data_IF_136660889585
#
_entry.id   IF_136660889585
#
_cell.length_a   1.000
_cell.length_b   1.000
_cell.length_c   1.000
_cell.angle_alpha   90.00
_cell.angle_beta   90.00
_cell.angle_gamma   90.00
#
_symmetry.space_group_name_H-M   'P 1'
#
loop_
_entity.id
_entity.type
_entity.pdbx_description
1 polymer ?
#
# COMPACT_ATOMS: atom_id res chain seq x y z
N UNK A 1 27.08 66.52 -19.47
CA UNK A 1 26.97 65.11 -20.18
C UNK A 1 26.79 64.03 -18.77
N UNK A 2 25.70 63.15 -18.94
CA UNK A 2 25.86 62.55 -17.59
C UNK A 2 25.61 60.84 -18.82
N UNK A 3 26.52 60.23 -18.23
CA UNK A 3 26.71 58.57 -18.82
C UNK A 3 26.15 57.60 -17.99
N UNK A 4 24.99 56.65 -18.67
CA UNK A 4 24.27 55.94 -17.80
C UNK A 4 25.28 54.35 -18.22
N UNK A 5 25.88 53.83 -17.12
CA UNK A 5 26.19 52.69 -17.07
C UNK A 5 25.05 51.40 -16.58
N UNK A 6 24.68 51.00 -17.63
CA UNK A 6 23.79 49.34 -17.50
C UNK A 6 24.40 48.43 -16.84
N UNK A 7 23.98 47.61 -15.76
CA UNK A 7 24.29 47.11 -15.06
C UNK A 7 23.82 45.75 -15.43
N UNK A 8 24.25 44.96 -16.30
CA UNK A 8 23.23 43.68 -16.58
C UNK A 8 24.04 42.58 -15.54
N UNK A 9 22.94 42.04 -14.67
CA UNK A 9 22.58 40.82 -13.75
C UNK A 9 22.47 39.79 -14.67
N UNK A 10 24.01 38.87 -14.62
CA UNK A 10 23.64 37.54 -14.20
C UNK A 10 23.19 36.79 -13.61
N UNK A 11 21.49 36.55 -13.66
CA UNK A 11 21.07 35.34 -13.29
C UNK A 11 21.69 33.89 -13.16
N UNK A 12 22.88 33.48 -13.11
CA UNK A 12 23.44 32.00 -13.13
C UNK A 12 22.20 30.56 -12.59
N UNK A 13 21.72 30.56 -13.54
CA UNK A 13 20.59 29.20 -13.82
C UNK A 13 22.00 28.11 -13.16
N UNK A 14 21.56 27.92 -11.95
CA UNK A 14 22.48 26.60 -11.22
C UNK A 14 21.52 25.54 -11.36
N UNK A 15 21.67 24.83 -12.88
CA UNK A 15 21.47 23.47 -13.36
C UNK A 15 21.79 22.38 -11.92
N UNK A 16 20.47 22.34 -11.29
CA UNK A 16 20.31 20.92 -10.61
C UNK A 16 20.36 20.05 -11.13
N UNK A 17 21.46 18.92 -11.69
CA UNK A 17 21.44 17.77 -11.92
C UNK A 17 21.35 16.91 -10.84
N UNK A 18 20.37 16.68 -10.74
CA UNK A 18 19.46 15.45 -9.31
C UNK A 18 19.96 14.45 -10.71
N UNK A 19 20.96 13.98 -10.57
CA UNK A 19 20.91 12.12 -11.65
C UNK A 19 20.34 11.49 -10.30
N UNK A 20 18.75 11.36 -10.74
CA UNK A 20 18.45 10.63 -10.01
C UNK A 20 17.81 9.12 -11.33
N UNK A 21 19.07 8.03 -10.93
CA UNK A 21 18.76 6.72 -11.24
C UNK A 21 17.38 6.68 -11.39
N UNK A 22 17.03 5.65 -12.31
CA UNK A 22 15.78 5.11 -12.72
C UNK A 22 15.27 4.40 -11.43
N UNK A 23 14.08 4.27 -10.39
CA UNK A 23 13.67 3.57 -9.12
C UNK A 23 13.88 2.16 -9.73
N UNK A 24 14.46 1.36 -9.20
CA UNK A 24 14.66 -0.02 -9.79
C UNK A 24 13.67 -0.64 -8.25
N UNK A 25 12.98 -1.46 -8.72
CA UNK A 25 12.12 -2.85 -8.33
C UNK A 25 13.03 -3.21 -6.57
N UNK A 26 12.59 -3.45 -6.36
CA UNK A 26 12.78 -3.79 -4.12
C UNK A 26 11.78 -4.64 -4.04
N UNK A 27 11.99 -5.40 -3.49
CA UNK A 27 11.78 -6.68 -2.65
C UNK A 27 11.52 -6.29 -0.94
N UNK A 28 11.24 -6.41 -0.34
CA UNK A 28 10.90 -5.55 1.10
C UNK A 28 9.86 -6.16 1.93
N UNK A 29 9.19 -7.48 1.27
CA UNK A 29 8.46 -8.38 2.11
C UNK A 29 8.92 -9.88 2.02
N UNK A 30 8.28 -10.24 2.94
CA UNK A 30 8.95 -11.94 2.84
C UNK A 30 8.72 -12.15 1.26
N UNK A 31 9.75 -13.52 0.93
CA UNK A 31 9.06 -14.01 0.25
C UNK A 31 8.94 -15.24 0.13
N UNK A 32 7.80 -15.32 0.00
CA UNK A 32 6.93 -16.59 -0.08
C UNK A 32 7.52 -17.46 -1.34
N UNK A 33 7.62 -18.89 -0.59
CA UNK A 33 8.00 -20.10 -1.34
C UNK A 33 7.32 -21.18 -1.52
N UNK A 34 7.00 -22.03 -2.76
CA UNK A 34 6.88 -23.85 -3.26
C UNK A 34 8.02 -24.16 -3.33
N UNK A 35 7.72 -25.45 -3.03
CA UNK A 35 8.69 -26.02 -2.88
C UNK A 35 10.16 -25.68 -3.02
N UNK A 36 10.72 -25.06 -2.45
CA UNK A 36 11.76 -24.15 -2.47
C UNK A 36 11.68 -22.84 -3.82
N UNK A 37 10.87 -23.19 -4.50
CA UNK A 37 11.45 -21.96 -5.47
C UNK A 37 10.31 -20.70 -5.33
N UNK A 38 11.15 -19.34 -5.24
CA UNK A 38 10.46 -18.29 -5.08
C UNK A 38 8.62 -18.23 -6.07
N UNK A 39 7.60 -18.11 -4.79
CA UNK A 39 6.17 -17.57 -5.66
C UNK A 39 5.57 -16.50 -5.61
N UNK A 40 5.97 -15.58 -4.66
CA UNK A 40 5.39 -14.08 -4.90
C UNK A 40 6.41 -13.18 -3.58
N UNK A 41 6.36 -12.43 -4.00
CA UNK A 41 6.75 -11.18 -2.98
C UNK A 41 5.79 -10.84 -1.65
N UNK A 42 5.82 -10.55 -0.19
CA UNK A 42 4.89 -10.14 0.73
C UNK A 42 4.70 -8.54 0.62
N UNK A 43 5.73 -7.79 0.22
CA UNK A 43 6.00 -6.96 -0.19
C UNK A 43 6.42 -6.12 -1.72
N UNK A 44 6.81 -5.16 -2.29
CA UNK A 44 7.28 -5.01 -3.30
C UNK A 44 7.84 -3.39 -3.11
N UNK A 45 8.72 -1.93 -3.30
CA UNK A 45 8.89 -1.13 -3.69
C UNK A 45 9.37 -0.69 -4.81
N UNK A 46 9.25 0.75 -5.60
CA UNK A 46 9.37 0.84 -6.59
C UNK A 46 9.08 2.45 -6.30
N UNK A 47 10.44 3.36 -6.25
CA UNK A 47 10.08 4.48 -5.92
C UNK A 47 10.10 5.02 -4.41
N UNK A 48 8.54 6.15 -4.30
CA UNK A 48 8.37 6.11 -3.43
C UNK A 48 7.06 5.16 -3.14
N UNK A 49 6.29 4.43 -3.71
CA UNK A 49 5.26 3.37 -4.03
C UNK A 49 5.63 2.02 -3.53
N UNK A 50 5.21 1.87 -2.14
CA UNK A 50 5.10 0.33 -1.81
C UNK A 50 3.78 -0.24 -2.45
N UNK A 51 3.99 -1.55 -2.33
CA UNK A 51 2.89 -2.43 -2.90
C UNK A 51 2.48 -3.65 -1.89
N UNK A 52 1.43 -3.57 -1.36
CA UNK A 52 1.59 -4.90 -0.07
C UNK A 52 0.58 -6.15 -0.90
N UNK A 53 1.03 -7.23 -0.65
CA UNK A 53 0.27 -8.47 -0.98
C UNK A 53 -0.60 -8.52 -0.25
N UNK A 54 -1.62 -9.34 -0.76
CA UNK A 54 -2.87 -9.95 -0.08
C UNK A 54 -2.63 -9.99 2.04
N UNK A 55 -3.16 -10.05 2.53
CA UNK A 55 -3.59 -10.39 3.99
C UNK A 55 -5.12 -11.32 3.94
N UNK A 56 -5.14 -12.43 4.41
CA UNK A 56 -5.83 -13.24 4.89
C UNK A 56 -5.97 -13.47 6.26
N UNK A 57 -7.10 -13.83 6.98
CA UNK A 57 -7.09 -14.88 8.56
C UNK A 57 -7.50 -16.14 8.23
N UNK A 58 -6.23 -16.65 8.72
CA UNK A 58 -6.35 -18.66 8.73
C UNK A 58 -6.45 -19.11 10.30
N UNK A 59 -7.81 -18.53 10.91
CA UNK A 59 -8.46 -19.06 12.31
C UNK A 59 -9.96 -18.98 11.98
N UNK A 60 -10.68 -19.83 13.20
CA UNK A 60 -11.75 -19.48 13.28
C UNK A 60 -12.45 -18.58 13.81
N UNK A 61 -13.28 -17.63 12.92
CA UNK A 61 -13.84 -16.36 13.61
C UNK A 61 -14.72 -15.88 12.62
N UNK A 62 -15.45 -15.05 13.25
CA UNK A 62 -15.96 -14.18 12.25
C UNK A 62 -15.51 -13.31 11.32
N UNK A 63 -16.72 -12.27 10.38
CA UNK A 63 -16.10 -11.42 9.56
C UNK A 63 -15.26 -10.22 9.96
N UNK A 64 -15.69 -10.06 11.34
CA UNK A 64 -14.99 -8.80 12.16
C UNK A 64 -13.82 -9.09 12.55
N UNK A 65 -13.96 -10.38 13.14
CA UNK A 65 -12.27 -10.66 13.37
C UNK A 65 -11.64 -11.22 12.55
N UNK A 66 -11.95 -11.44 11.57
CA UNK A 66 -11.12 -11.34 10.09
C UNK A 66 -10.26 -10.20 9.77
N UNK A 67 -11.77 -9.30 9.35
CA UNK A 67 -11.03 -8.22 8.99
C UNK A 67 -10.50 -7.14 10.12
N UNK A 68 -9.95 -7.36 11.35
CA UNK A 68 -9.86 -6.77 12.14
C UNK A 68 -8.03 -7.43 12.18
N UNK A 69 -7.93 -8.73 12.24
CA UNK A 69 -6.58 -9.03 11.82
C UNK A 69 -6.03 -8.96 10.58
N UNK A 70 -6.77 -8.68 9.41
CA UNK A 70 -6.20 -8.50 8.13
C UNK A 70 -5.97 -6.94 8.50
N UNK A 71 -6.28 -6.18 8.69
CA UNK A 71 -5.80 -4.60 8.86
C UNK A 71 -4.57 -4.26 10.03
N UNK A 72 -4.78 -5.27 10.37
CA UNK A 72 -3.55 -5.23 11.66
C UNK A 72 -2.25 -6.05 11.51
N UNK A 73 -2.52 -7.01 10.16
CA UNK A 73 -1.38 -7.57 9.06
C UNK A 73 -0.85 -6.48 8.16
N UNK A 74 -2.08 -5.64 7.58
CA UNK A 74 -1.43 -4.77 6.64
C UNK A 74 -0.78 -3.43 7.04
N UNK A 75 -0.97 -3.05 8.62
CA UNK A 75 -0.78 -2.13 8.92
C UNK A 75 1.00 -2.38 9.29
N UNK A 76 1.02 -3.81 9.62
CA UNK A 76 2.56 -4.15 10.65
C UNK A 76 3.06 -4.01 9.36
N UNK A 77 2.71 -4.78 7.95
CA UNK A 77 3.53 -4.54 6.99
C UNK A 77 3.97 -3.09 6.36
N UNK A 78 3.13 -2.28 6.78
CA UNK A 78 3.31 -0.98 5.95
C UNK A 78 4.26 0.04 7.29
N UNK A 79 4.02 -0.50 8.58
CA UNK A 79 5.13 0.32 9.28
C UNK A 79 6.40 -0.48 9.07
N UNK A 80 6.57 -2.03 8.85
CA UNK A 80 7.87 -2.27 8.79
C UNK A 80 8.78 -1.63 7.51
N UNK A 81 8.05 -1.16 6.40
CA UNK A 81 8.56 -0.84 5.35
C UNK A 81 8.73 1.34 4.95
N UNK A 82 8.43 1.59 6.07
CA UNK A 82 8.33 3.04 6.30
C UNK A 82 7.51 3.70 5.69
N UNK A 83 5.97 3.19 5.73
CA UNK A 83 4.90 3.81 5.25
C UNK A 83 3.64 3.52 6.62
N UNK A 84 2.56 3.60 6.54
CA UNK A 84 1.58 3.74 7.33
C UNK A 84 0.17 3.83 6.61
N UNK A 85 -0.88 3.45 7.78
CA UNK A 85 -1.88 3.42 7.56
C UNK A 85 -3.12 4.47 6.80
N UNK A 86 -2.29 5.45 6.91
CA UNK A 86 -2.96 6.80 6.43
C UNK A 86 -1.97 7.38 5.55
N UNK A 87 -0.91 6.72 5.20
CA UNK A 87 -0.41 6.41 3.70
C UNK A 87 -0.84 5.69 2.87
N UNK A 88 -1.68 4.97 2.79
CA UNK A 88 -2.46 4.11 1.90
C UNK A 88 -3.41 4.86 1.15
N UNK A 89 -2.94 4.72 -0.41
CA UNK A 89 -3.64 5.30 -1.50
C UNK A 89 -4.84 5.14 -1.99
N UNK A 90 -4.58 2.75 -1.80
CA UNK A 90 -5.63 2.12 -2.52
C UNK A 90 -5.80 1.07 -1.56
N UNK A 91 -7.01 0.34 -1.91
CA UNK A 91 -6.91 -0.97 -1.08
C UNK A 91 -7.88 -1.95 -2.08
N UNK A 92 -7.61 -2.92 -2.17
CA UNK A 92 -8.61 -4.15 -2.75
C UNK A 92 -8.99 -4.60 -2.02
N UNK A 93 -10.43 -5.13 -1.64
CA UNK A 93 -11.23 -5.69 -0.67
C UNK A 93 -11.73 -7.27 -1.06
N UNK A 94 -11.42 -8.58 -0.93
CA UNK A 94 -11.50 -9.54 -1.79
C UNK A 94 -12.63 -10.47 -0.37
N UNK A 95 -14.32 -10.47 -0.69
CA UNK A 95 -15.04 -10.59 0.38
C UNK A 95 -15.17 -12.18 0.24
N UNK A 96 -14.86 -13.43 1.07
CA UNK A 96 -15.67 -14.83 0.12
C UNK A 96 -17.13 -14.72 0.12
N UNK A 97 -17.91 -13.73 0.77
CA UNK A 97 -19.10 -13.82 0.39
C UNK A 97 -19.64 -12.31 0.55
N UNK A 98 -20.55 -11.93 -0.24
CA UNK A 98 -20.49 -10.47 -0.40
C UNK A 98 -21.91 -9.66 0.90
N UNK A 99 -22.14 -11.21 1.66
CA UNK A 99 -23.30 -10.93 2.55
C UNK A 99 -22.60 -10.18 4.19
N UNK A 100 -21.13 -10.51 3.91
CA UNK A 100 -20.15 -10.35 4.69
C UNK A 100 -19.76 -8.50 4.80
N UNK A 101 -20.69 -8.21 3.79
CA UNK A 101 -19.98 -6.64 3.11
C UNK A 101 -20.35 -5.44 4.32
N UNK A 102 -21.11 -5.69 5.18
CA UNK A 102 -21.78 -4.93 6.64
C UNK A 102 -20.96 -4.97 7.54
N UNK A 103 -20.30 -6.38 8.31
CA UNK A 103 -19.67 -6.74 9.14
C UNK A 103 -18.14 -6.19 9.01
N UNK A 104 -17.57 -6.09 7.92
CA UNK A 104 -16.45 -5.73 7.13
C UNK A 104 -16.73 -4.02 7.22
N UNK A 105 -17.35 -3.58 6.67
CA UNK A 105 -17.55 -2.07 6.52
C UNK A 105 -17.53 -1.91 8.15
N UNK A 106 -18.00 -2.14 9.37
CA UNK A 106 -18.35 -1.60 10.83
C UNK A 106 -16.84 -1.97 11.33
N UNK A 107 -15.91 -2.81 10.78
CA UNK A 107 -14.07 -2.82 11.72
C UNK A 107 -12.70 -2.04 10.11
N UNK A 108 -13.85 -1.93 9.33
CA UNK A 108 -12.73 -1.20 8.14
C UNK A 108 -12.88 0.40 8.62
N UNK A 109 -14.08 0.89 8.70
CA UNK A 109 -14.34 2.18 9.60
C UNK A 109 -13.40 3.11 10.19
N UNK A 110 -12.65 4.00 9.92
CA UNK A 110 -11.62 4.89 10.37
C UNK A 110 -10.24 4.14 11.00
N UNK A 111 -10.07 2.77 10.16
CA UNK A 111 -8.58 2.46 10.32
C UNK A 111 -7.83 2.93 9.37
N UNK A 112 -8.14 3.99 8.27
CA UNK A 112 -6.98 4.82 7.65
C UNK A 112 -7.16 6.17 8.31
N UNK A 113 -7.27 7.20 8.73
CA UNK A 113 -7.32 8.02 9.53
C UNK A 113 -9.04 8.98 8.81
N UNK A 114 -8.35 10.24 9.01
CA UNK A 114 -9.88 10.95 8.43
C UNK A 114 -9.62 11.46 6.53
N UNK A 115 -8.48 10.72 6.09
CA UNK A 115 -8.58 10.94 4.28
C UNK A 115 -8.55 9.23 3.83
N UNK A 116 -9.35 8.52 3.65
CA UNK A 116 -9.55 7.34 3.39
C UNK A 116 -9.01 7.09 1.57
N UNK A 117 -8.15 5.57 1.89
CA UNK A 117 -7.89 5.15 0.30
C UNK A 117 -8.94 5.06 -0.62
N UNK A 118 -8.74 5.31 -1.92
CA UNK A 118 -9.93 4.90 -2.87
C UNK A 118 -9.68 3.28 -2.43
N UNK A 119 -11.66 2.64 -2.66
CA UNK A 119 -11.46 1.20 -2.34
C UNK A 119 -12.11 0.59 -3.57
N UNK A 120 -11.66 -0.64 -3.72
CA UNK A 120 -12.87 -1.40 -4.35
C UNK A 120 -13.01 -2.88 -3.86
N UNK A 121 -14.21 -3.47 -3.76
CA UNK A 121 -14.71 -4.16 -2.86
C UNK A 121 -15.47 -5.16 -3.91
N UNK A 122 -15.15 -6.12 -3.65
CA UNK A 122 -15.98 -7.48 -4.77
C UNK A 122 -16.34 -8.88 -3.41
N UNK A 123 -17.08 -9.78 -3.81
CA UNK A 123 -17.05 -10.90 -3.40
C UNK A 123 -16.51 -11.92 -4.65
N UNK A 124 -15.63 -12.93 -4.23
CA UNK A 124 -14.85 -13.63 -5.05
C UNK A 124 -16.20 -14.96 -5.06
N UNK A 125 -15.95 -15.58 -6.46
CA UNK A 125 -16.78 -16.76 -6.78
C UNK A 125 -15.50 -18.03 -6.15
N UNK A 126 -16.11 -19.43 -5.34
CA UNK A 126 -15.18 -19.85 -4.85
C UNK A 126 -14.66 -19.77 -3.52
N UNK A 127 -14.51 -18.78 -2.92
CA UNK A 127 -13.97 -18.08 -1.65
C UNK A 127 -12.53 -17.59 -1.18
N UNK A 128 -11.85 -17.21 -0.39
CA UNK A 128 -10.52 -16.94 -0.20
C UNK A 128 -9.84 -17.73 0.07
N UNK A 129 -8.47 -18.14 -0.67
CA UNK A 129 -7.75 -19.11 0.03
C UNK A 129 -7.39 -18.69 1.92
N UNK A 130 -7.51 -20.44 2.21
CA UNK A 130 -7.24 -20.65 3.79
C UNK A 130 -8.09 -20.20 3.94
N UNK A 131 -9.87 -20.58 3.95
CA UNK A 131 -11.02 -20.24 4.30
C UNK A 131 -10.97 -19.08 4.83
N UNK A 132 -10.04 -17.81 4.45
CA UNK A 132 -10.35 -16.63 4.93
C UNK A 132 -11.74 -15.96 4.87
N UNK A 133 -12.73 -15.25 5.51
CA UNK A 133 -13.85 -14.45 5.03
C UNK A 133 -13.35 -13.46 4.00
N UNK A 134 -12.22 -12.45 4.13
CA UNK A 134 -11.70 -11.63 3.77
C UNK A 134 -10.14 -11.29 3.59
N UNK A 135 -9.87 -10.71 2.21
CA UNK A 135 -8.50 -10.75 2.23
C UNK A 135 -8.20 -9.18 1.70
N UNK A 136 -6.98 -8.73 1.76
CA UNK A 136 -7.04 -7.28 1.25
C UNK A 136 -5.05 -7.03 0.78
N UNK A 137 -5.61 -6.49 0.04
CA UNK A 137 -3.71 -5.86 -0.25
C UNK A 137 -4.00 -4.47 -0.30
N UNK A 138 -2.90 -3.66 -0.41
CA UNK A 138 -3.10 -1.89 -1.16
C UNK A 138 -1.58 -1.86 -1.40
N UNK A 139 -2.20 -0.31 -1.89
CA UNK A 139 -0.76 0.15 -2.45
C UNK A 139 -0.58 1.66 -1.36
N UNK A 140 0.51 1.67 -1.24
CA UNK A 140 0.89 3.03 -0.13
C UNK A 140 1.98 3.67 -0.71
N UNK A 141 1.87 5.26 -0.64
CA UNK A 141 3.16 6.07 0.16
C UNK A 141 4.05 5.58 0.68
N UNK A 142 5.19 5.91 0.26
CA UNK A 142 6.74 5.88 1.55
C UNK A 142 7.94 7.28 1.51
N UNK A 143 7.56 7.43 2.30
CA UNK A 143 8.70 8.98 2.61
C UNK A 143 9.91 8.93 2.27
#
# INVERSE_FOLDING_TARGET
KKMLMSGAALFGIGTVNASQGNPSKKVVGEIIKDQDIPLFSGGVRHGNTLYVAGKGAHFEGDIEDHTDHVLKELQKELERNGSSMEQVLKVNVYLADLADYKGMNKVYRGRFGSKPPVRTTVATYGGVPGNSLVEMDCIAAVN
#
